data_IF_576257095198
#
_entry.id   IF_576257095198
#
_cell.length_a   1.000
_cell.length_b   1.000
_cell.length_c   1.000
_cell.angle_alpha   90.00
_cell.angle_beta   90.00
_cell.angle_gamma   90.00
#
_symmetry.space_group_name_H-M   'P 1'
#
loop_
_entity.id
_entity.type
_entity.pdbx_description
1 polymer ?
#
# COMPACT_ATOMS: atom_id res chain seq x y z
N UNK A 1 -38.06 -21.09 14.60
CA UNK A 1 -38.42 -21.32 13.31
C UNK A 1 -37.31 -19.75 12.50
N UNK A 2 -36.73 -20.49 11.51
CA UNK A 2 -35.69 -19.58 10.75
C UNK A 2 -36.44 -18.44 10.57
N UNK A 3 -35.17 -17.53 10.69
CA UNK A 3 -35.23 -16.01 10.25
C UNK A 3 -34.54 -16.88 9.06
N UNK A 4 -35.74 -17.04 8.01
CA UNK A 4 -35.20 -17.14 6.22
C UNK A 4 -35.03 -15.64 6.19
N UNK A 5 -33.97 -14.90 6.21
CA UNK A 5 -33.87 -13.71 5.39
C UNK A 5 -34.62 -13.85 4.12
N UNK A 6 -35.57 -12.46 3.83
CA UNK A 6 -36.17 -12.83 2.87
C UNK A 6 -35.11 -11.71 1.74
N UNK A 7 -34.02 -12.32 1.37
CA UNK A 7 -32.96 -11.98 0.06
C UNK A 7 -33.84 -11.43 -0.72
N UNK A 8 -34.05 -10.69 -1.33
CA UNK A 8 -35.09 -10.15 -2.71
C UNK A 8 -34.04 -10.22 -3.48
N UNK A 9 -34.30 -10.46 -4.88
CA UNK A 9 -33.31 -10.41 -5.99
C UNK A 9 -32.56 -9.04 -6.23
N UNK A 10 -33.32 -7.92 -5.55
CA UNK A 10 -33.26 -6.98 -6.01
C UNK A 10 -31.93 -6.32 -5.09
N UNK A 11 -32.14 -6.58 -3.69
CA UNK A 11 -31.17 -6.60 -2.75
C UNK A 11 -30.25 -6.65 -3.12
N UNK A 12 -29.84 -7.56 -3.66
CA UNK A 12 -28.29 -8.67 -3.91
C UNK A 12 -28.25 -7.86 -5.28
N UNK A 13 -28.79 -7.71 -6.25
CA UNK A 13 -28.77 -6.94 -7.84
C UNK A 13 -27.77 -5.79 -7.22
N UNK A 14 -28.74 -4.82 -6.04
CA UNK A 14 -27.99 -3.44 -5.60
C UNK A 14 -26.96 -3.38 -4.77
N UNK A 15 -26.43 -4.41 -4.12
CA UNK A 15 -25.26 -4.89 -3.54
C UNK A 15 -24.28 -5.14 -4.51
N UNK A 16 -24.20 -6.11 -5.61
CA UNK A 16 -23.22 -6.57 -7.06
C UNK A 16 -23.44 -5.26 -7.13
N UNK A 17 -23.91 -4.31 -8.15
CA UNK A 17 -24.04 -3.09 -8.79
C UNK A 17 -22.74 -2.36 -7.87
N UNK A 18 -23.15 -1.99 -6.73
CA UNK A 18 -21.94 -1.15 -5.78
C UNK A 18 -20.86 -1.65 -5.64
N UNK A 19 -20.62 -2.89 -5.89
CA UNK A 19 -19.34 -3.57 -5.48
C UNK A 19 -18.50 -3.30 -7.02
N UNK A 20 -19.24 -3.70 -7.96
CA UNK A 20 -18.48 -3.91 -9.35
C UNK A 20 -17.75 -2.21 -9.91
N UNK A 21 -19.18 -0.91 -9.15
CA UNK A 21 -18.34 -0.03 -9.65
C UNK A 21 -16.83 0.28 -8.20
N UNK A 22 -17.31 -0.04 -7.15
CA UNK A 22 -15.85 -0.05 -6.54
C UNK A 22 -15.20 -0.50 -6.70
N UNK A 23 -14.86 -1.53 -7.30
CA UNK A 23 -13.91 -2.41 -7.95
C UNK A 23 -13.27 -1.85 -9.30
N UNK A 24 -14.23 -0.68 -9.81
CA UNK A 24 -13.69 -0.10 -11.24
C UNK A 24 -13.33 0.89 -10.82
N UNK A 25 -13.63 1.91 -9.72
CA UNK A 25 -13.19 3.18 -9.23
C UNK A 25 -11.45 2.27 -9.09
N UNK A 26 -11.25 1.31 -7.90
CA UNK A 26 -9.89 0.85 -7.35
C UNK A 26 -9.13 0.58 -8.22
N UNK A 27 -9.68 -0.04 -9.61
CA UNK A 27 -8.82 -0.27 -11.01
C UNK A 27 -8.11 1.09 -11.32
N UNK A 28 -8.97 2.49 -11.59
CA UNK A 28 -8.68 3.66 -12.09
C UNK A 28 -7.88 3.83 -11.13
N UNK A 29 -7.89 4.00 -10.19
CA UNK A 29 -6.82 4.47 -8.81
C UNK A 29 -5.01 3.78 -9.08
N UNK A 30 -5.91 2.88 -9.37
CA UNK A 30 -4.67 1.78 -9.36
C UNK A 30 -3.62 1.84 -10.81
N UNK A 31 -4.10 2.02 -12.09
CA UNK A 31 -3.84 2.73 -13.00
C UNK A 31 -3.19 3.86 -12.78
N UNK A 32 -3.54 5.24 -11.98
CA UNK A 32 -3.07 6.16 -11.65
C UNK A 32 -1.80 6.34 -10.84
N UNK A 33 -2.09 5.53 -10.01
CA UNK A 33 -0.67 5.02 -9.10
C UNK A 33 0.24 4.30 -10.21
N UNK A 34 -0.13 3.02 -10.88
CA UNK A 34 0.80 3.02 -12.00
C UNK A 34 1.85 4.14 -12.83
N UNK A 35 1.04 4.96 -13.03
CA UNK A 35 1.18 5.88 -13.70
C UNK A 35 2.34 6.54 -13.26
N UNK A 36 2.59 7.25 -12.62
CA UNK A 36 2.98 8.56 -11.50
C UNK A 36 4.28 7.60 -11.09
N UNK A 37 4.38 5.72 -10.69
CA UNK A 37 5.48 5.25 -11.13
C UNK A 37 6.33 5.26 -12.32
N UNK A 38 5.80 5.20 -13.44
CA UNK A 38 6.46 4.99 -14.62
C UNK A 38 6.83 6.45 -15.09
N UNK A 39 6.69 7.53 -14.72
CA UNK A 39 6.93 8.95 -14.81
C UNK A 39 7.95 9.11 -14.12
N UNK A 40 7.91 8.66 -12.82
CA UNK A 40 9.36 8.94 -11.84
C UNK A 40 10.66 8.09 -12.22
N UNK A 41 10.22 7.01 -13.05
CA UNK A 41 11.17 5.98 -13.22
C UNK A 41 11.44 6.44 -14.77
N UNK A 42 10.98 7.23 -15.51
CA UNK A 42 11.46 7.85 -16.67
C UNK A 42 11.90 9.67 -16.35
N UNK A 43 11.63 9.84 -15.04
CA UNK A 43 12.67 11.00 -14.71
C UNK A 43 13.57 10.92 -13.70
N UNK A 44 14.24 9.29 -13.87
CA UNK A 44 15.10 8.75 -13.25
C UNK A 44 15.25 8.47 -11.46
N UNK A 45 14.08 8.61 -10.81
CA UNK A 45 14.15 7.70 -9.66
C UNK A 45 14.05 6.34 -9.44
N UNK A 46 14.27 5.51 -8.28
CA UNK A 46 14.22 4.41 -7.85
C UNK A 46 12.96 3.68 -7.41
N UNK A 47 12.06 3.31 -8.66
CA UNK A 47 11.23 3.19 -7.76
C UNK A 47 10.76 2.15 -6.60
N UNK A 48 11.90 1.20 -6.65
CA UNK A 48 11.78 0.35 -5.57
C UNK A 48 12.28 1.00 -3.75
N UNK A 49 13.14 1.98 -4.00
CA UNK A 49 12.91 2.94 -2.96
C UNK A 49 11.67 3.77 -2.61
N UNK A 50 11.10 4.23 -3.62
CA UNK A 50 10.29 4.88 -3.58
C UNK A 50 8.94 4.15 -2.80
N UNK A 51 8.69 2.73 -3.11
CA UNK A 51 7.59 1.86 -2.71
C UNK A 51 8.52 1.62 -1.20
N UNK A 52 9.68 1.53 -1.05
CA UNK A 52 10.01 1.46 0.43
C UNK A 52 9.72 2.89 1.77
N UNK A 53 10.01 3.88 1.07
CA UNK A 53 9.68 5.12 1.46
C UNK A 53 8.24 5.27 1.89
N UNK A 54 7.39 4.92 0.77
CA UNK A 54 5.75 4.64 1.07
C UNK A 54 5.17 3.95 1.87
N UNK A 55 6.28 2.75 2.18
CA UNK A 55 5.66 2.01 3.43
C UNK A 55 6.19 2.67 4.56
N UNK A 56 7.36 2.50 4.85
CA UNK A 56 7.39 3.53 6.15
C UNK A 56 6.64 5.26 6.14
N UNK A 57 6.15 5.46 5.28
CA UNK A 57 5.32 6.60 5.40
C UNK A 57 3.61 6.39 6.09
N UNK A 58 3.71 4.95 5.77
CA UNK A 58 2.27 4.10 6.18
C UNK A 58 2.03 3.85 7.76
N UNK A 59 3.18 3.67 8.45
CA UNK A 59 3.69 3.22 9.77
C UNK A 59 3.41 4.64 10.77
N UNK A 60 2.76 4.42 11.34
CA UNK A 60 3.08 5.38 12.77
C UNK A 60 4.50 5.76 12.71
N UNK A 61 4.25 7.06 13.91
CA UNK A 61 5.86 7.86 13.89
C UNK A 61 6.32 6.91 15.49
N UNK A 62 6.16 6.03 15.77
CA UNK A 62 6.63 5.65 17.31
C UNK A 62 7.57 4.28 16.93
N UNK A 63 6.64 3.74 15.80
CA UNK A 63 6.69 1.97 15.10
C UNK A 63 7.96 2.29 14.12
N UNK A 64 7.91 3.35 13.01
CA UNK A 64 8.65 4.03 12.38
C UNK A 64 10.35 4.08 13.36
N UNK A 65 10.14 4.95 14.30
CA UNK A 65 11.13 4.82 15.10
C UNK A 65 11.98 4.00 15.53
N UNK A 66 11.09 2.95 16.10
CA UNK A 66 11.65 1.83 16.69
C UNK A 66 12.28 1.33 15.72
N UNK A 67 11.18 0.46 14.42
CA UNK A 67 12.32 0.02 13.25
C UNK A 67 13.63 0.34 13.02
N UNK A 68 13.75 2.00 12.42
CA UNK A 68 14.84 2.35 12.31
C UNK A 68 16.35 2.14 13.41
N UNK A 69 15.78 2.01 14.41
CA UNK A 69 16.82 1.52 15.86
C UNK A 69 17.25 0.78 15.98
N UNK A 70 16.13 -0.55 15.32
CA UNK A 70 16.46 -1.99 15.29
C UNK A 70 17.88 -2.34 13.95
N UNK A 71 16.77 -2.13 12.90
CA UNK A 71 17.36 -1.73 11.54
C UNK A 71 18.72 -1.20 11.64
N UNK A 72 19.10 -0.09 12.23
CA UNK A 72 20.64 0.35 12.50
C UNK A 72 21.25 -0.36 13.02
N UNK A 73 20.91 -0.67 14.49
CA UNK A 73 21.67 -2.11 15.38
C UNK A 73 22.32 -2.78 14.36
N UNK A 74 21.04 -3.86 13.73
CA UNK A 74 21.71 -4.47 12.65
C UNK A 74 22.36 -4.76 12.11
N UNK A 75 22.57 -3.54 11.09
CA UNK A 75 23.25 -3.01 10.08
C UNK A 75 24.85 -2.89 10.79
N UNK A 76 25.09 -2.16 12.11
CA UNK A 76 26.16 -1.90 12.68
C UNK A 76 26.91 -3.30 12.97
N UNK A 77 26.24 -4.60 13.22
CA UNK A 77 26.19 -5.89 14.21
C UNK A 77 26.76 -6.30 12.74
N UNK A 78 26.26 -6.49 11.59
CA UNK A 78 26.83 -6.76 10.12
C UNK A 78 27.53 -6.27 9.44
N UNK A 79 28.35 -5.21 9.73
CA UNK A 79 29.30 -4.29 8.75
C UNK A 79 28.68 -3.82 7.93
N UNK A 80 27.27 -3.40 7.90
CA UNK A 80 26.75 -3.01 6.45
C UNK A 80 26.65 -1.25 6.83
N UNK A 81 27.31 -0.57 7.52
CA UNK A 81 26.53 0.74 7.60
C UNK A 81 27.25 1.72 6.75
N UNK A 82 27.23 3.14 5.95
CA UNK A 82 27.79 3.73 5.65
C UNK A 82 28.34 4.66 6.77
N UNK A 83 29.30 4.44 6.72
CA UNK A 83 30.20 5.13 7.87
C UNK A 83 31.02 6.30 6.96
N UNK A 84 30.16 7.56 6.30
CA UNK A 84 30.77 8.40 5.06
C UNK A 84 31.86 8.74 5.76
N UNK A 85 33.23 8.69 4.69
CA UNK A 85 34.04 9.51 4.96
C UNK A 85 34.05 10.84 4.72
#
# INVERSE_FOLDING_TARGET
MEDTVKITAEDLKSYIERIEKLEQEKRDVQDHIRDVYAKAADEGWDIKVMKQIIRLRKMDDDDREEQEILLDTYKRALGMNYEGE
#
